data_IF_875055397292
#
_entry.id   IF_875055397292
#
_cell.length_a   1.000
_cell.length_b   1.000
_cell.length_c   1.000
_cell.angle_alpha   90.00
_cell.angle_beta   90.00
_cell.angle_gamma   90.00
#
_symmetry.space_group_name_H-M   'P 1'
#
loop_
_entity.id
_entity.type
_entity.pdbx_description
1 polymer ?
#
# COMPACT_ATOMS: atom_id res chain seq x y z
N UNK A 1 -7.57 -36.01 -31.72
CA UNK A 1 -7.19 -35.60 -31.35
C UNK A 1 -7.55 -35.11 -30.47
N UNK A 2 -7.15 -34.62 -30.05
CA UNK A 2 -7.24 -33.77 -29.66
C UNK A 2 -7.05 -33.07 -28.90
N UNK A 3 -6.26 -32.42 -28.46
CA UNK A 3 -5.99 -32.07 -27.59
C UNK A 3 -5.87 -30.47 -27.93
N UNK A 4 -5.62 -30.61 -27.21
CA UNK A 4 -5.90 -29.03 -26.97
C UNK A 4 -6.19 -28.82 -26.52
N UNK A 5 -6.24 -28.46 -26.25
CA UNK A 5 -7.44 -27.97 -25.41
C UNK A 5 -6.53 -26.94 -24.16
N UNK A 6 -6.07 -27.61 -23.96
CA UNK A 6 -5.46 -27.46 -22.71
C UNK A 6 -5.11 -26.18 -22.67
N UNK A 7 -4.20 -25.53 -23.08
CA UNK A 7 -3.65 -24.61 -22.89
C UNK A 7 -4.40 -23.79 -22.64
N UNK A 8 -5.26 -23.32 -23.10
CA UNK A 8 -6.00 -22.27 -22.71
C UNK A 8 -6.34 -22.16 -21.04
N UNK A 9 -5.96 -23.07 -20.27
CA UNK A 9 -6.07 -22.79 -18.97
C UNK A 9 -4.82 -21.81 -18.86
N UNK A 10 -4.13 -21.81 -18.83
CA UNK A 10 -2.57 -20.49 -18.56
C UNK A 10 -3.03 -19.68 -18.66
N UNK A 11 -3.86 -19.55 -19.50
CA UNK A 11 -3.51 -18.02 -19.74
C UNK A 11 -4.52 -17.55 -18.37
N UNK A 12 -5.01 -18.33 -18.11
CA UNK A 12 -6.12 -17.93 -16.80
C UNK A 12 -4.78 -17.55 -15.70
N UNK A 13 -3.85 -18.13 -15.98
CA UNK A 13 -3.33 -17.82 -14.59
C UNK A 13 -2.24 -16.64 -14.84
N UNK A 14 -2.58 -15.98 -15.58
CA UNK A 14 -2.01 -14.50 -15.80
C UNK A 14 -1.98 -14.10 -14.58
N UNK A 15 -1.13 -13.25 -13.89
CA UNK A 15 -0.89 -12.89 -12.66
C UNK A 15 -1.61 -11.34 -12.44
N UNK A 16 -1.76 -10.92 -11.58
CA UNK A 16 -2.63 -9.87 -11.49
C UNK A 16 -1.95 -8.86 -10.67
N UNK A 17 -1.67 -7.60 -10.98
CA UNK A 17 -1.38 -6.83 -10.12
C UNK A 17 -1.59 -6.81 -8.97
N UNK A 18 -0.74 -6.92 -7.49
CA UNK A 18 -1.35 -7.02 -6.46
C UNK A 18 -1.70 -5.72 -5.31
N UNK A 19 -1.64 -4.79 -6.09
CA UNK A 19 -2.41 -3.36 -5.99
C UNK A 19 -3.72 -3.55 -5.55
N UNK A 20 -3.94 -3.11 -3.88
CA UNK A 20 -5.19 -3.09 -3.87
C UNK A 20 -5.67 -1.85 -3.35
N UNK A 21 -6.36 -1.35 -3.37
CA UNK A 21 -7.54 -0.12 -2.52
C UNK A 21 -8.21 -1.14 -1.38
N UNK A 22 -7.71 -1.35 -0.14
CA UNK A 22 -8.59 -1.93 1.03
C UNK A 22 -9.56 -0.82 1.75
N UNK A 23 -10.31 -1.50 2.39
CA UNK A 23 -11.38 -0.66 3.24
C UNK A 23 -10.20 -0.68 4.64
N UNK A 24 -10.41 0.49 5.58
CA UNK A 24 -9.74 0.64 6.86
C UNK A 24 -9.58 -0.82 7.56
N UNK A 25 -10.52 -1.66 7.44
CA UNK A 25 -10.59 -2.75 7.85
C UNK A 25 -9.93 -3.57 7.66
N UNK A 26 -9.86 -4.05 5.94
CA UNK A 26 -9.48 -4.66 5.13
C UNK A 26 -7.95 -4.46 5.38
N UNK A 27 -7.38 -3.00 5.52
CA UNK A 27 -6.43 -3.11 5.15
C UNK A 27 -5.50 -2.95 6.67
N UNK A 28 -6.25 -3.09 7.85
CA UNK A 28 -5.52 -3.21 8.68
C UNK A 28 -5.48 -4.77 9.08
N UNK A 29 -6.48 -5.73 8.44
CA UNK A 29 -6.22 -7.25 8.68
C UNK A 29 -5.22 -8.02 7.94
N UNK A 30 -5.15 -7.32 6.90
CA UNK A 30 -3.88 -7.67 5.48
C UNK A 30 -2.39 -7.59 6.04
N UNK A 31 -2.63 -6.12 7.05
CA UNK A 31 -1.05 -5.76 6.99
C UNK A 31 -0.94 -6.44 8.58
N UNK A 32 -1.75 -6.95 9.27
CA UNK A 32 -1.36 -7.37 10.05
C UNK A 32 -1.20 -9.53 10.10
N UNK A 33 -1.36 -9.45 8.96
CA UNK A 33 -1.37 -11.45 8.91
C UNK A 33 0.03 -11.43 7.67
N UNK A 34 0.35 -9.86 7.34
CA UNK A 34 1.72 -9.96 6.04
C UNK A 34 3.09 -10.22 6.32
N UNK A 35 3.49 -10.59 6.38
CA UNK A 35 5.16 -10.94 7.06
C UNK A 35 5.50 -10.32 6.63
N UNK A 36 6.70 -9.28 7.31
CA UNK A 36 7.59 -8.50 6.69
C UNK A 36 6.75 -6.91 6.05
N UNK A 37 5.83 -6.69 6.44
CA UNK A 37 4.73 -6.08 5.98
C UNK A 37 5.69 -4.28 6.28
N UNK A 38 5.34 -3.61 5.54
CA UNK A 38 5.85 -1.77 6.04
C UNK A 38 4.58 -1.21 6.00
N UNK A 39 4.51 -0.39 6.73
CA UNK A 39 3.35 0.37 6.88
C UNK A 39 4.51 1.86 6.74
N UNK A 40 3.49 2.01 5.49
CA UNK A 40 3.97 4.01 5.27
C UNK A 40 3.23 4.95 5.03
N UNK A 41 3.54 6.09 6.09
CA UNK A 41 2.82 6.93 6.12
C UNK A 41 3.61 8.29 4.77
N UNK A 42 2.86 8.51 4.10
CA UNK A 42 3.39 9.78 3.19
C UNK A 42 3.00 10.92 3.31
N UNK A 43 2.16 11.23 4.96
CA UNK A 43 1.84 12.51 4.65
C UNK A 43 3.12 13.86 4.94
N UNK A 44 2.79 14.91 5.67
CA UNK A 44 4.15 15.24 5.89
C UNK A 44 4.56 15.37 7.33
N UNK A 45 5.42 16.07 7.84
CA UNK A 45 5.90 15.34 9.03
C UNK A 45 5.14 16.33 10.39
N UNK A 46 4.36 17.32 9.65
CA UNK A 46 3.74 17.79 11.15
C UNK A 46 2.21 17.01 11.01
N UNK A 47 2.07 16.82 10.33
CA UNK A 47 0.44 15.97 9.99
C UNK A 47 0.99 14.43 10.91
N UNK A 48 1.68 13.43 10.71
CA UNK A 48 2.38 12.32 11.27
C UNK A 48 2.60 13.47 12.66
N UNK A 49 3.01 14.16 13.26
CA UNK A 49 3.24 14.86 14.54
C UNK A 49 1.81 14.70 15.30
N UNK A 50 1.01 15.28 14.32
CA UNK A 50 -0.69 15.17 15.34
C UNK A 50 -0.89 13.71 15.25
N UNK A 51 -0.68 12.56 14.85
CA UNK A 51 -1.23 11.18 15.06
C UNK A 51 -0.72 10.38 13.47
N UNK A 52 -0.96 9.18 14.05
CA UNK A 52 -0.50 8.56 12.81
C UNK A 52 -0.92 7.05 13.71
N UNK A 53 -0.71 6.49 12.90
CA UNK A 53 -1.18 4.53 12.85
C UNK A 53 0.34 4.22 13.40
N UNK A 54 0.60 2.74 14.32
CA UNK A 54 1.37 2.82 15.30
C UNK A 54 2.46 1.36 14.27
N UNK A 55 3.09 2.39 14.52
CA UNK A 55 4.23 1.47 13.72
C UNK A 55 4.81 1.72 11.87
N UNK A 56 4.02 3.00 11.63
CA UNK A 56 4.03 3.43 10.69
C UNK A 56 5.17 4.07 10.41
N UNK A 57 5.61 4.07 9.16
CA UNK A 57 7.18 4.83 8.98
C UNK A 57 6.69 5.92 7.95
N UNK A 58 7.16 7.08 8.30
CA UNK A 58 6.99 8.18 7.56
C UNK A 58 8.07 8.45 6.26
N UNK A 59 7.48 8.38 5.09
CA UNK A 59 8.24 8.82 3.76
C UNK A 59 7.24 10.13 3.80
N UNK A 60 7.59 11.27 3.77
CA UNK A 60 6.70 12.53 2.68
C UNK A 60 6.70 12.20 1.49
N UNK A 61 5.48 12.34 1.00
CA UNK A 61 5.15 12.26 -0.53
C UNK A 61 5.10 13.85 -1.25
N UNK A 62 6.66 13.67 -1.41
CA UNK A 62 7.10 15.38 -2.12
C UNK A 62 8.01 15.15 -3.47
N UNK A 63 8.41 16.41 -4.10
CA UNK A 63 9.02 15.51 -5.36
C UNK A 63 9.94 14.70 -5.26
N UNK A 64 10.81 14.65 -4.13
CA UNK A 64 12.29 13.89 -4.01
C UNK A 64 11.48 12.33 -3.69
N UNK A 65 10.51 11.83 -3.52
CA UNK A 65 9.72 11.04 -3.15
C UNK A 65 10.37 9.39 -3.67
N UNK A 66 10.65 9.50 -5.05
CA UNK A 66 10.92 8.48 -5.24
C UNK A 66 12.19 8.66 -5.13
N UNK A 67 13.14 9.09 -4.89
CA UNK A 67 14.71 9.04 -4.84
C UNK A 67 14.57 8.46 -3.15
N UNK A 68 13.29 8.90 -2.39
CA UNK A 68 13.99 8.32 -1.10
C UNK A 68 13.49 6.79 -0.98
N UNK A 69 12.63 6.44 -1.58
CA UNK A 69 12.80 5.03 -2.07
C UNK A 69 13.68 4.13 -1.94
N UNK A 70 14.75 4.59 -2.17
CA UNK A 70 16.26 3.83 -2.86
C UNK A 70 16.37 2.90 -1.32
N UNK A 71 16.51 3.56 -0.56
CA UNK A 71 16.84 3.06 0.93
C UNK A 71 15.63 1.68 1.32
N UNK A 72 14.52 1.68 0.84
CA UNK A 72 13.27 0.86 1.40
C UNK A 72 13.38 -0.67 0.71
N UNK A 73 13.21 -1.24 1.67
CA UNK A 73 13.44 -2.64 1.43
C UNK A 73 12.36 -2.79 0.38
N UNK A 74 12.49 -4.26 -0.16
CA UNK A 74 11.56 -4.28 -1.80
C UNK A 74 10.37 -5.93 -0.50
N UNK A 75 10.00 -5.08 0.08
CA UNK A 75 8.98 -6.12 1.14
C UNK A 75 7.53 -5.44 0.52
N UNK A 76 6.64 -6.15 1.28
CA UNK A 76 4.71 -5.52 1.22
C UNK A 76 4.67 -4.21 1.52
N UNK A 77 4.69 -3.17 0.87
CA UNK A 77 3.95 -1.85 1.06
C UNK A 77 2.73 -1.63 1.45
N UNK A 78 2.05 -1.58 2.97
CA UNK A 78 1.19 -0.94 3.08
C UNK A 78 1.09 0.84 3.06
N UNK A 79 0.18 1.63 1.99
CA UNK A 79 0.66 3.04 2.13
C UNK A 79 -0.62 3.65 2.50
N UNK A 80 -0.41 4.59 3.15
CA UNK A 80 -1.67 5.61 3.82
C UNK A 80 -0.85 7.02 3.75
N UNK A 81 -2.21 8.02 3.38
CA UNK A 81 -1.87 9.49 3.72
C UNK A 81 -3.56 9.68 4.70
N UNK A 82 -3.91 11.06 4.16
CA UNK A 82 -4.49 11.65 5.15
C UNK A 82 -5.93 11.23 4.59
N UNK A 83 -6.36 11.09 3.31
CA UNK A 83 -7.77 11.32 2.22
C UNK A 83 -7.38 10.02 1.36
N UNK A 84 -6.38 9.67 0.74
CA UNK A 84 -6.16 8.62 0.02
C UNK A 84 -5.56 9.70 -1.53
N UNK A 85 -5.49 10.25 -1.80
CA UNK A 85 -4.77 11.11 -2.53
C UNK A 85 -3.29 11.04 -2.94
N UNK A 86 -2.84 11.52 -1.97
CA UNK A 86 -1.51 11.27 -2.06
C UNK A 86 -0.77 10.25 -1.72
N UNK A 87 -1.32 8.66 -1.16
CA UNK A 87 -1.39 7.67 -1.25
C UNK A 87 -1.01 7.08 -2.42
N UNK A 88 -2.33 7.05 -3.30
CA UNK A 88 -2.91 6.40 -4.89
C UNK A 88 -1.50 7.19 -5.28
N UNK A 89 -1.20 8.16 -5.75
CA UNK A 89 0.14 8.77 -6.40
C UNK A 89 1.55 7.97 -5.49
N UNK A 90 1.64 7.82 -5.06
CA UNK A 90 2.96 6.97 -3.99
C UNK A 90 3.11 5.60 -4.35
N UNK A 91 1.82 5.09 -4.22
CA UNK A 91 1.39 3.75 -4.97
C UNK A 91 1.90 3.32 -6.35
N UNK A 92 1.61 4.61 -6.96
CA UNK A 92 2.16 4.63 -8.32
C UNK A 92 3.20 4.10 -8.83
N UNK A 93 4.13 4.90 -8.24
CA UNK A 93 5.49 5.39 -7.65
C UNK A 93 5.94 3.73 -7.21
N UNK A 94 5.82 3.43 -6.41
CA UNK A 94 5.97 2.64 -5.45
C UNK A 94 5.99 0.91 -6.63
N UNK A 95 5.12 0.83 -7.27
CA UNK A 95 5.12 -0.20 -8.62
C UNK A 95 5.90 -0.45 -9.46
N UNK A 96 6.39 1.27 -10.08
CA UNK A 96 7.10 1.82 -10.80
C UNK A 96 7.99 1.47 -10.42
N UNK A 97 8.57 1.52 -9.31
CA UNK A 97 9.98 0.98 -8.65
C UNK A 97 10.62 0.00 -8.51
N UNK A 98 9.36 -1.11 -8.66
CA UNK A 98 9.25 -2.56 -8.75
C UNK A 98 9.25 -2.87 -7.30
N UNK A 99 7.94 -2.40 -6.65
CA UNK A 99 7.41 -3.33 -5.27
C UNK A 99 6.32 -3.97 -5.83
N UNK A 100 6.49 -5.44 -5.21
CA UNK A 100 5.13 -6.36 -6.14
C UNK A 100 4.09 -6.19 -5.22
N UNK A 101 3.97 -5.49 -4.07
CA UNK A 101 2.84 -6.23 -3.60
C UNK A 101 2.43 -4.51 -2.49
N UNK A 102 1.49 -3.67 -3.33
CA UNK A 102 1.35 -2.38 -2.73
C UNK A 102 0.16 -2.42 -2.22
N UNK A 103 -0.50 -2.25 -0.64
CA UNK A 103 -2.20 -1.88 -0.64
C UNK A 103 -2.25 -0.85 -0.29
N UNK A 104 -3.18 0.04 -0.18
CA UNK A 104 -4.28 1.32 0.00
C UNK A 104 -5.03 1.73 1.02
N UNK A 105 -5.16 1.89 1.82
CA UNK A 105 -6.44 2.54 2.81
C UNK A 105 -7.09 3.08 2.01
N UNK A 106 -8.22 3.01 1.76
CA UNK A 106 -9.18 3.93 0.86
C UNK A 106 -9.83 4.59 1.94
N UNK A 107 -9.85 6.18 1.11
CA UNK A 107 -9.87 7.21 2.56
C UNK A 107 -8.99 7.65 3.05
N UNK A 108 -7.83 6.60 3.28
CA UNK A 108 -6.64 7.76 4.27
C UNK A 108 -7.40 7.35 5.97
N UNK A 109 -6.27 8.26 6.37
CA UNK A 109 -6.18 8.06 7.80
C UNK A 109 -7.73 8.61 8.14
N UNK A 110 -8.18 9.27 7.76
CA UNK A 110 -9.25 10.05 7.52
C UNK A 110 -10.73 8.72 7.87
N UNK A 111 -10.97 8.10 6.78
CA UNK A 111 -11.56 6.60 7.15
C UNK A 111 -11.33 5.78 8.21
N UNK A 112 -9.89 5.44 8.54
CA UNK A 112 -9.33 5.04 9.23
C UNK A 112 -10.13 5.17 10.87
N UNK A 113 -10.15 6.56 10.81
CA UNK A 113 -10.58 7.23 12.10
C UNK A 113 -12.38 6.37 12.15
N UNK A 114 -12.91 7.15 10.86
CA UNK A 114 -14.04 6.95 11.12
C UNK A 114 -14.47 5.60 11.05
N UNK A 115 -13.89 4.56 11.09
CA UNK A 115 -14.15 2.95 11.22
C UNK A 115 -13.43 2.31 12.87
N UNK A 116 -13.45 3.63 13.26
CA UNK A 116 -13.21 3.15 15.10
C UNK A 116 -11.47 2.62 15.39
N UNK A 117 -10.77 2.72 13.97
CA UNK A 117 -9.46 1.62 14.23
C UNK A 117 -8.85 2.93 15.19
N UNK A 118 -7.18 2.69 15.79
CA UNK A 118 -6.29 2.55 16.86
C UNK A 118 -5.50 3.91 15.88
N UNK A 119 -5.42 5.12 16.78
CA UNK A 119 -4.31 5.70 16.07
C UNK A 119 -3.35 6.23 17.31
N UNK A 120 -2.09 6.98 17.75
CA UNK A 120 -1.45 7.16 18.13
C UNK A 120 -1.21 8.02 18.16
#
# INVERSE_FOLDING_TARGET
>A
MKKFAILLALLACEPKPTEAVLSPKDFEAKYKTTAQAILLDVRTTEEVANGKIHDAKNIVYDDAFATKLDSLPRQPIFVYCGSGIRSAKAAKILKEKGYEEVYECAGGLKAWKAANLPVE
#
